data_IF_463229384897
#
_entry.id   IF_463229384897
#
_cell.length_a   1.000
_cell.length_b   1.000
_cell.length_c   1.000
_cell.angle_alpha   90.00
_cell.angle_beta   90.00
_cell.angle_gamma   90.00
#
_symmetry.space_group_name_H-M   'P 1'
#
loop_
_entity.id
_entity.type
_entity.pdbx_description
1 polymer ?
#
# COMPACT_ATOMS: atom_id res chain seq x y z
N UNK A 1 -13.16 -12.46 -14.86
CA UNK A 1 -11.78 -11.68 -14.77
C UNK A 1 -11.82 -10.35 -14.56
N UNK A 2 -12.73 -9.91 -15.21
CA UNK A 2 -12.68 -8.32 -14.41
C UNK A 2 -13.36 -7.87 -13.37
N UNK A 3 -13.98 -8.63 -12.69
CA UNK A 3 -14.77 -8.89 -11.18
C UNK A 3 -13.53 -9.00 -10.65
N UNK A 4 -12.43 -10.65 -11.01
CA UNK A 4 -11.62 -10.48 -9.59
C UNK A 4 -10.75 -9.52 -9.53
N UNK A 5 -10.32 -8.58 -11.04
CA UNK A 5 -9.47 -7.62 -11.11
C UNK A 5 -10.17 -6.03 -10.26
N UNK A 6 -11.38 -5.96 -10.33
CA UNK A 6 -11.76 -5.21 -9.39
C UNK A 6 -11.93 -5.44 -7.81
N UNK A 7 -12.06 -6.40 -7.51
CA UNK A 7 -12.09 -7.34 -6.32
C UNK A 7 -10.33 -6.90 -5.88
N UNK A 8 -9.37 -6.78 -6.81
CA UNK A 8 -8.22 -7.04 -6.24
C UNK A 8 -7.85 -5.70 -6.31
N UNK A 9 -8.08 -4.50 -6.71
CA UNK A 9 -8.07 -3.42 -7.13
C UNK A 9 -8.37 -2.47 -5.95
N UNK A 10 -9.70 -2.96 -4.81
CA UNK A 10 -10.66 -2.78 -3.95
C UNK A 10 -9.31 -2.87 -2.92
N UNK A 11 -9.22 -4.22 -2.78
CA UNK A 11 -8.75 -4.61 -1.46
C UNK A 11 -6.77 -3.96 -1.50
N UNK A 12 -6.41 -3.98 -2.50
CA UNK A 12 -4.97 -3.34 -2.72
C UNK A 12 -5.66 -1.34 -2.07
N UNK A 13 -6.45 -0.93 -2.73
CA UNK A 13 -7.15 0.46 -2.05
C UNK A 13 -6.97 0.37 -0.57
N UNK A 14 -7.62 -0.38 -0.26
CA UNK A 14 -8.42 -0.73 1.54
C UNK A 14 -6.68 -1.29 2.08
N UNK A 15 -6.22 -1.53 1.88
CA UNK A 15 -4.77 -2.07 1.99
C UNK A 15 -3.78 -0.91 2.65
N UNK A 16 -3.77 -0.19 1.42
CA UNK A 16 -3.01 1.24 0.87
C UNK A 16 -3.34 2.50 2.41
N UNK A 17 -4.86 2.34 2.53
CA UNK A 17 -5.64 3.78 3.33
C UNK A 17 -5.59 2.63 4.98
N UNK A 18 -5.44 1.45 4.81
CA UNK A 18 -4.66 0.31 6.01
C UNK A 18 -3.66 1.20 6.78
N UNK A 19 -3.03 1.00 5.74
CA UNK A 19 -1.48 1.59 6.13
C UNK A 19 -0.88 3.10 6.14
N UNK A 20 -1.48 3.84 5.60
CA UNK A 20 -1.62 5.12 5.66
C UNK A 20 -2.28 5.96 7.02
N UNK A 21 -3.30 5.07 7.77
CA UNK A 21 -4.15 5.72 8.30
C UNK A 21 -3.94 5.13 10.13
N UNK A 22 -2.75 4.22 9.58
CA UNK A 22 -2.41 3.35 10.93
C UNK A 22 -0.64 3.14 11.08
N UNK A 23 -0.27 3.23 12.25
CA UNK A 23 0.89 3.26 12.90
C UNK A 23 1.75 1.62 12.40
N UNK A 24 1.73 1.15 10.99
CA UNK A 24 2.40 0.76 10.21
C UNK A 24 3.85 0.73 9.72
N UNK A 25 5.19 0.28 10.52
CA UNK A 25 6.43 0.56 10.17
C UNK A 25 6.91 -0.45 9.34
N UNK A 26 7.81 -0.79 8.62
CA UNK A 26 8.86 -1.38 8.09
C UNK A 26 9.62 -2.13 9.54
N UNK A 27 10.24 -3.38 8.89
CA UNK A 27 10.76 -4.33 10.22
C UNK A 27 11.93 -3.18 10.36
N UNK A 28 11.72 -3.31 12.11
CA UNK A 28 12.94 -2.86 12.61
C UNK A 28 13.84 -3.01 13.00
N UNK A 29 15.06 -2.28 12.68
CA UNK A 29 16.24 -3.18 13.16
C UNK A 29 16.22 -3.45 14.51
N UNK A 30 16.59 -4.10 15.42
CA UNK A 30 16.47 -4.03 16.66
C UNK A 30 17.60 -3.36 17.24
N UNK A 31 17.18 -1.76 17.95
CA UNK A 31 18.06 -1.19 18.31
C UNK A 31 18.30 -1.08 19.60
N UNK A 32 18.36 -2.07 20.28
CA UNK A 32 17.96 -2.69 21.71
C UNK A 32 16.76 -1.52 22.52
N UNK A 33 16.95 -2.02 24.39
CA UNK A 33 16.55 -1.42 24.92
C UNK A 33 14.62 -0.22 24.66
N UNK A 34 14.31 -1.55 24.02
CA UNK A 34 12.71 -1.26 23.54
C UNK A 34 11.99 0.19 22.80
N UNK A 35 12.96 1.19 22.61
CA UNK A 35 12.73 2.08 21.43
C UNK A 35 12.29 1.63 19.94
N UNK A 36 11.16 1.62 20.03
CA UNK A 36 10.44 1.58 18.32
C UNK A 36 10.73 2.69 17.22
N UNK A 37 11.54 2.46 16.21
CA UNK A 37 11.50 3.43 15.32
C UNK A 37 9.89 3.29 14.45
N UNK A 38 9.92 4.53 14.88
CA UNK A 38 8.48 4.99 14.81
C UNK A 38 8.50 5.66 12.95
N UNK A 39 9.80 5.78 12.31
CA UNK A 39 9.94 6.18 10.92
C UNK A 39 9.87 5.18 9.70
N UNK A 40 8.77 5.13 8.97
CA UNK A 40 8.77 4.35 7.83
C UNK A 40 9.93 5.01 6.83
N UNK A 41 10.71 4.11 6.49
CA UNK A 41 11.67 4.17 5.77
C UNK A 41 11.71 4.29 4.10
N UNK A 42 12.09 5.52 3.32
CA UNK A 42 11.99 5.95 2.15
C UNK A 42 11.62 4.88 1.07
N UNK A 43 12.10 3.75 1.56
CA UNK A 43 11.70 2.45 0.57
C UNK A 43 10.55 1.85 0.76
N UNK A 44 9.87 1.96 1.80
CA UNK A 44 8.74 1.46 2.46
C UNK A 44 8.00 2.76 1.99
N UNK A 45 7.89 4.18 1.86
CA UNK A 45 6.82 5.29 1.45
C UNK A 45 6.76 5.04 0.03
N UNK A 46 8.33 5.01 -0.87
CA UNK A 46 7.91 4.63 -1.98
C UNK A 46 7.34 3.23 -2.56
N UNK A 47 7.32 2.39 -1.84
CA UNK A 47 6.76 0.81 -2.34
C UNK A 47 4.95 1.57 -2.27
N UNK A 48 4.71 2.10 -1.00
CA UNK A 48 3.05 2.61 -0.89
C UNK A 48 2.91 3.33 -2.40
N UNK A 49 3.57 4.53 -2.59
CA UNK A 49 3.11 5.22 -3.48
C UNK A 49 3.25 4.82 -5.00
N UNK A 50 4.39 3.78 -4.96
CA UNK A 50 3.98 2.68 -6.27
C UNK A 50 2.70 1.89 -6.40
N UNK A 51 2.22 1.15 -5.31
CA UNK A 51 1.26 0.62 -5.20
C UNK A 51 -0.14 1.29 -5.41
N UNK A 52 -0.02 2.47 -4.91
CA UNK A 52 -1.26 3.36 -5.11
C UNK A 52 -1.51 3.69 -6.22
N UNK A 53 -0.10 4.04 -7.38
CA UNK A 53 -0.23 4.38 -8.60
C UNK A 53 -0.83 2.80 -9.46
N UNK A 54 -0.34 2.44 -9.09
CA UNK A 54 -0.44 1.08 -10.23
C UNK A 54 -2.06 0.72 -9.68
N UNK A 55 -2.79 0.47 -8.69
CA UNK A 55 -3.94 0.55 -8.59
C UNK A 55 -4.67 1.32 -9.02
N UNK A 56 -4.40 2.80 -8.98
CA UNK A 56 -5.14 3.75 -9.91
C UNK A 56 -5.24 3.98 -10.85
N UNK A 57 -4.16 3.07 -12.15
CA UNK A 57 -3.80 2.87 -13.74
C UNK A 57 -5.09 1.46 -13.67
N UNK A 58 -5.08 0.79 -12.47
CA UNK A 58 -6.04 -0.71 -13.32
C UNK A 58 -7.15 -0.09 -13.14
N UNK A 59 -7.93 0.62 -12.07
CA UNK A 59 -8.94 1.42 -12.36
C UNK A 59 -9.60 2.12 -13.40
N UNK A 60 -8.65 2.85 -13.73
CA UNK A 60 -8.78 3.37 -15.02
C UNK A 60 -9.10 2.55 -16.11
N UNK A 61 -8.26 1.35 -16.37
CA UNK A 61 -8.34 0.51 -17.40
C UNK A 61 -9.49 -0.19 -17.63
N UNK A 62 -9.77 -0.71 -16.28
CA UNK A 62 -11.19 -1.00 -15.74
C UNK A 62 -12.72 -0.80 -15.83
N UNK A 63 -12.24 1.03 -15.93
CA UNK A 63 -13.54 1.51 -16.28
C UNK A 63 -13.70 1.83 -17.73
N UNK A 64 -12.28 1.68 -18.43
CA UNK A 64 -12.54 1.70 -19.66
C UNK A 64 -12.63 0.79 -20.83
N UNK A 65 -12.75 -0.47 -19.91
CA UNK A 65 -12.60 -1.26 -20.68
C UNK A 65 -14.51 -1.79 -21.06
N UNK A 66 -14.57 -2.09 -22.50
CA UNK A 66 -16.37 -2.42 -23.13
C UNK A 66 -16.96 -3.72 -21.95
#
# INVERSE_FOLDING_TARGET
>A
MKEQARCLVQATQALISYIEENQVYDKLADGGCGLYDTYRSDRFEEAIQNARLAAQEMEKLLQEAP
#
